data_IF_517307808363
#
_entry.id   IF_517307808363
#
_cell.length_a   1.000
_cell.length_b   1.000
_cell.length_c   1.000
_cell.angle_alpha   90.00
_cell.angle_beta   90.00
_cell.angle_gamma   90.00
#
_symmetry.space_group_name_H-M   'P 1'
#
loop_
_entity.id
_entity.type
_entity.pdbx_description
1 polymer ?
#
# COMPACT_ATOMS: atom_id res chain seq x y z
N UNK A 1 -10.62 -23.47 30.62
CA UNK A 1 -11.25 -23.57 29.13
C UNK A 1 -10.31 -22.90 28.45
N UNK A 2 -10.48 -23.93 27.07
CA UNK A 2 -9.89 -23.78 25.73
C UNK A 2 -10.68 -22.85 24.92
N UNK A 3 -9.93 -22.16 24.70
CA UNK A 3 -10.64 -21.00 23.57
C UNK A 3 -10.98 -21.61 21.81
N UNK A 4 -11.91 -21.73 22.01
CA UNK A 4 -11.94 -22.82 20.41
C UNK A 4 -12.26 -21.49 19.23
N UNK A 5 -11.33 -21.29 18.37
CA UNK A 5 -11.39 -20.48 17.53
C UNK A 5 -11.99 -20.60 16.04
N UNK A 6 -12.66 -19.85 15.67
CA UNK A 6 -13.96 -20.09 14.18
C UNK A 6 -13.15 -19.57 13.58
N UNK A 7 -13.07 -19.89 12.07
CA UNK A 7 -12.78 -19.24 10.75
C UNK A 7 -14.00 -19.34 9.97
N UNK A 8 -14.26 -18.41 8.87
CA UNK A 8 -15.21 -18.66 7.84
C UNK A 8 -14.50 -18.58 6.78
N UNK A 9 -14.98 -19.41 5.66
CA UNK A 9 -13.77 -19.33 4.42
C UNK A 9 -15.33 -19.46 3.00
N UNK A 10 -14.97 -17.96 2.96
CA UNK A 10 -16.32 -17.77 1.63
C UNK A 10 -15.54 -17.18 0.44
N UNK A 11 -16.11 -17.44 -0.60
CA UNK A 11 -15.78 -17.02 -2.03
C UNK A 11 -16.35 -15.89 -2.54
N UNK A 12 -16.32 -14.90 -3.08
CA UNK A 12 -16.83 -13.66 -3.83
C UNK A 12 -17.54 -14.01 -5.12
N UNK A 13 -18.65 -13.55 -4.87
CA UNK A 13 -18.89 -13.82 -6.96
C UNK A 13 -19.43 -12.17 -6.96
N UNK A 14 -18.23 -11.34 -7.37
CA UNK A 14 -18.57 -9.79 -8.04
C UNK A 14 -19.48 -9.67 -8.73
N UNK A 15 -20.36 -8.71 -9.56
CA UNK A 15 -21.03 -8.67 -10.95
C UNK A 15 -19.85 -7.37 -11.59
N UNK A 16 -19.78 -7.66 -12.41
CA UNK A 16 -18.97 -6.82 -13.38
C UNK A 16 -18.49 -5.92 -13.47
N UNK A 17 -19.62 -4.82 -12.61
CA UNK A 17 -19.33 -3.55 -12.18
C UNK A 17 -17.89 -3.45 -10.52
N UNK A 18 -18.69 -4.42 -10.07
CA UNK A 18 -17.94 -4.93 -8.72
C UNK A 18 -16.55 -5.21 -9.29
N UNK A 19 -16.26 -6.11 -10.09
CA UNK A 19 -14.70 -6.57 -10.76
C UNK A 19 -14.09 -5.41 -11.07
N UNK A 20 -14.83 -4.73 -12.28
CA UNK A 20 -14.42 -3.23 -12.38
C UNK A 20 -13.79 -2.53 -11.30
N UNK A 21 -14.27 -2.08 -10.52
CA UNK A 21 -13.43 -1.09 -9.16
C UNK A 21 -12.82 -2.00 -8.41
N UNK A 22 -13.10 -3.11 -8.04
CA UNK A 22 -11.50 -4.09 -7.95
C UNK A 22 -10.48 -3.94 -8.33
N UNK A 23 -10.22 -4.15 -9.49
CA UNK A 23 -9.60 -4.23 -10.76
C UNK A 23 -8.88 -2.64 -10.77
N UNK A 24 -9.30 -1.12 -10.71
CA UNK A 24 -9.04 -0.07 -10.72
C UNK A 24 -8.50 0.38 -9.04
N UNK A 25 -8.95 -0.50 -8.20
CA UNK A 25 -8.57 -0.55 -6.75
C UNK A 25 -7.34 -0.60 -6.57
N UNK A 26 -7.39 -2.55 -7.16
CA UNK A 26 -5.89 -3.10 -7.33
C UNK A 26 -4.79 -2.41 -7.92
N UNK A 27 -4.97 -2.09 -9.30
CA UNK A 27 -4.38 -1.17 -10.10
C UNK A 27 -3.31 0.05 -9.93
N UNK A 28 -4.69 0.76 -8.53
CA UNK A 28 -4.03 2.07 -7.78
C UNK A 28 -3.16 1.53 -6.83
N UNK A 29 -3.29 0.85 -6.03
CA UNK A 29 -2.68 -0.11 -4.86
C UNK A 29 -1.40 -0.47 -5.21
N UNK A 30 -1.08 -1.18 -6.48
CA UNK A 30 0.06 -1.55 -6.94
C UNK A 30 0.93 -0.36 -7.94
N UNK A 31 0.49 0.47 -8.26
CA UNK A 31 1.27 1.84 -8.60
C UNK A 31 1.69 2.44 -7.65
N UNK A 32 0.94 2.95 -6.50
CA UNK A 32 1.23 3.57 -5.28
C UNK A 32 2.31 2.71 -4.79
N UNK A 33 2.18 1.34 -4.64
CA UNK A 33 3.06 0.81 -3.54
C UNK A 33 4.43 0.89 -4.06
N UNK A 34 4.71 0.58 -5.42
CA UNK A 34 5.72 0.81 -6.48
C UNK A 34 6.43 2.17 -6.40
N UNK A 35 5.59 3.16 -6.42
CA UNK A 35 6.24 4.80 -6.33
C UNK A 35 6.74 4.82 -5.29
N UNK A 36 5.97 4.63 -3.93
CA UNK A 36 6.47 4.79 -2.77
C UNK A 36 7.97 3.95 -2.23
N UNK A 37 7.88 2.74 -3.10
CA UNK A 37 9.10 1.80 -2.56
C UNK A 37 9.98 2.35 -3.21
N UNK A 38 10.04 2.57 -4.71
CA UNK A 38 11.16 3.18 -5.20
C UNK A 38 11.70 4.80 -4.51
N UNK A 39 11.02 5.67 -3.93
CA UNK A 39 11.15 6.34 -3.66
C UNK A 39 12.10 6.29 -2.14
N UNK A 40 11.62 5.06 -1.31
CA UNK A 40 12.05 4.55 -0.52
C UNK A 40 13.26 4.11 -1.13
N UNK A 41 13.59 3.71 -1.69
CA UNK A 41 15.36 3.56 -2.39
C UNK A 41 15.72 3.95 -2.46
N UNK A 42 15.59 4.82 -3.20
CA UNK A 42 16.74 6.30 -3.74
C UNK A 42 17.28 7.11 -3.00
N UNK A 43 15.92 7.55 -1.76
CA UNK A 43 16.31 8.25 -0.34
C UNK A 43 17.53 7.61 0.29
N UNK A 44 17.24 6.09 0.54
CA UNK A 44 18.33 5.14 1.08
C UNK A 44 19.52 5.26 0.11
N UNK A 45 19.41 5.11 -0.88
CA UNK A 45 20.65 4.85 -1.91
C UNK A 45 21.50 6.47 -1.75
N UNK A 46 21.14 7.84 -1.73
CA UNK A 46 21.85 8.95 -1.64
C UNK A 46 21.80 9.30 -0.01
N UNK A 47 21.04 8.79 0.93
CA UNK A 47 21.23 8.89 2.48
C UNK A 47 21.80 8.41 3.09
N UNK A 48 21.82 6.84 3.27
CA UNK A 48 22.03 5.92 3.92
C UNK A 48 21.01 5.72 4.84
N UNK A 49 19.80 6.59 4.79
CA UNK A 49 18.87 6.46 5.44
C UNK A 49 17.24 5.99 5.56
N UNK A 50 16.43 5.79 6.15
CA UNK A 50 15.10 5.01 5.90
C UNK A 50 14.27 6.08 5.93
N UNK A 51 13.38 5.94 4.42
CA UNK A 51 12.49 7.40 4.50
C UNK A 51 11.34 7.66 4.73
N UNK A 52 11.14 8.35 5.95
CA UNK A 52 9.92 8.42 6.62
C UNK A 52 8.23 8.11 6.40
N UNK A 53 7.54 7.32 7.14
CA UNK A 53 6.40 7.17 6.52
C UNK A 53 5.32 8.56 5.97
N UNK A 54 5.61 9.56 7.02
CA UNK A 54 4.78 10.93 7.16
C UNK A 54 5.16 11.65 5.62
N UNK A 55 6.45 11.47 4.98
CA UNK A 55 6.98 11.86 3.57
C UNK A 55 6.44 11.26 2.55
N UNK A 56 6.29 9.96 2.07
CA UNK A 56 5.72 9.44 1.22
C UNK A 56 4.15 9.58 1.38
N UNK A 57 3.31 9.37 2.62
CA UNK A 57 1.74 9.81 2.76
C UNK A 57 1.74 11.32 2.64
N UNK A 58 2.73 12.42 2.46
CA UNK A 58 2.76 13.50 2.01
C UNK A 58 2.44 13.83 0.58
N UNK A 59 3.28 12.94 -0.03
CA UNK A 59 3.42 12.88 -1.98
C UNK A 59 2.03 12.54 -1.86
N UNK A 60 0.90 12.20 -1.34
CA UNK A 60 -0.30 11.71 -2.11
C UNK A 60 -1.24 13.01 -2.68
N UNK A 61 -1.22 13.60 -1.73
CA UNK A 61 -2.86 14.71 -2.43
C UNK A 61 -1.75 15.70 -3.48
N UNK A 62 -0.54 15.65 -3.75
CA UNK A 62 0.15 16.05 -5.06
C UNK A 62 -0.15 14.73 -6.47
N UNK A 63 0.41 13.53 -6.01
CA UNK A 63 -0.07 12.53 -6.65
C UNK A 63 -1.36 12.48 -7.24
N UNK A 64 -2.74 12.33 -6.57
CA UNK A 64 -3.76 12.53 -6.91
C UNK A 64 -4.18 13.42 -7.79
N UNK A 65 -3.51 14.83 -8.12
CA UNK A 65 -3.18 16.28 -9.37
C UNK A 65 -2.46 15.35 -10.00
N UNK A 66 -1.70 15.04 -10.04
CA UNK A 66 -0.83 15.03 -11.42
C UNK A 66 -1.34 13.35 -12.15
N UNK A 67 -2.08 12.73 -11.15
CA UNK A 67 -2.52 11.39 -11.51
C UNK A 67 -3.90 10.95 -11.48
N UNK A 68 -5.15 11.88 -12.15
CA UNK A 68 -6.28 12.30 -10.91
C UNK A 68 -7.59 10.40 -10.95
N UNK A 69 -6.84 9.68 -11.74
CA UNK A 69 -7.30 8.05 -11.29
C UNK A 69 -6.71 7.53 -10.09
N UNK A 70 -5.49 8.13 -9.48
CA UNK A 70 -5.73 7.66 -8.14
C UNK A 70 -7.13 8.60 -6.95
N UNK A 71 -7.42 9.26 -7.38
CA UNK A 71 -8.64 9.64 -6.48
C UNK A 71 -9.69 8.94 -7.23
N UNK A 72 -10.47 8.94 -8.35
CA UNK A 72 -11.39 8.69 -8.59
C UNK A 72 -11.41 6.70 -8.71
N UNK A 73 -10.69 6.24 -8.90
CA UNK A 73 -10.62 4.64 -9.05
C UNK A 73 -10.07 3.96 -8.12
N UNK A 74 -9.59 5.05 -6.47
CA UNK A 74 -9.68 3.90 -5.53
C UNK A 74 -9.84 5.03 -4.19
N UNK A 75 -10.38 4.30 -3.26
CA UNK A 75 -10.88 5.27 -1.77
C UNK A 75 -9.12 5.65 -1.26
N UNK A 76 -9.38 6.79 -0.60
CA UNK A 76 -8.14 7.08 0.08
C UNK A 76 -7.58 6.41 0.87
N UNK A 77 -8.58 6.02 1.96
CA UNK A 77 -8.13 4.99 2.81
C UNK A 77 -7.14 3.97 2.74
N UNK A 78 -7.52 3.35 1.27
CA UNK A 78 -6.89 2.03 0.89
C UNK A 78 -5.60 2.40 0.51
N UNK A 79 -4.79 4.08 -0.28
CA UNK A 79 -3.59 3.99 -0.78
C UNK A 79 -3.24 4.94 0.84
N UNK A 80 -3.47 5.17 1.91
CA UNK A 80 -3.20 5.45 2.72
C UNK A 80 -2.38 4.00 3.60
N UNK A 81 -2.98 2.82 3.65
CA UNK A 81 -2.98 1.65 4.24
C UNK A 81 -1.90 1.45 3.47
N UNK A 82 -1.64 1.39 2.04
CA UNK A 82 -0.26 0.86 1.29
C UNK A 82 0.61 1.82 1.98
N UNK A 83 0.44 3.04 2.39
CA UNK A 83 1.87 3.78 2.58
C UNK A 83 1.95 3.18 4.38
N UNK A 84 0.85 2.60 5.13
CA UNK A 84 1.58 2.00 6.04
C UNK A 84 2.30 0.73 6.04
N UNK A 85 1.61 -0.12 5.11
CA UNK A 85 1.63 -1.77 4.88
C UNK A 85 3.26 -1.53 4.72
N UNK A 86 3.81 -0.39 3.29
CA UNK A 86 5.50 -0.25 3.18
C UNK A 86 6.25 -0.14 4.42
N UNK A 87 5.97 0.81 5.44
CA UNK A 87 6.50 1.46 6.65
C UNK A 87 6.72 -0.27 7.28
N UNK A 88 6.15 -0.57 7.88
CA UNK A 88 5.78 -1.69 8.47
C UNK A 88 6.52 -3.12 7.67
N UNK A 89 6.71 -3.13 6.44
CA UNK A 89 7.60 -4.18 5.25
C UNK A 89 9.20 -3.69 5.66
N UNK A 90 8.92 -2.29 5.53
CA UNK A 90 10.32 -1.54 5.95
C UNK A 90 10.59 -1.85 7.19
N UNK A 91 10.31 -1.90 8.53
CA UNK A 91 10.77 -2.35 9.98
C UNK A 91 10.84 -3.15 9.70
N UNK A 92 10.39 -4.78 9.38
CA UNK A 92 10.57 -5.96 9.91
C UNK A 92 11.51 -6.38 9.22
N UNK A 93 12.33 -5.75 7.60
CA UNK A 93 13.00 -5.92 6.91
C UNK A 93 14.74 -5.30 7.71
N UNK A 94 14.81 -4.04 8.70
CA UNK A 94 15.68 -3.39 9.16
C UNK A 94 15.87 -4.18 10.50
N UNK A 95 14.68 -5.20 11.27
CA UNK A 95 15.02 -5.99 12.10
C UNK A 95 15.46 -7.12 11.98
N UNK A 96 15.38 -7.19 10.57
CA UNK A 96 16.12 -8.93 10.06
C UNK A 96 14.41 -9.38 10.47
N UNK A 97 13.66 -9.31 10.21
CA UNK A 97 12.46 -10.75 10.62
C UNK A 97 11.73 -10.83 8.85
N UNK A 98 11.69 -10.06 8.10
CA UNK A 98 11.34 -10.22 6.66
C UNK A 98 12.36 -9.66 5.56
N UNK A 99 12.62 -10.44 4.38
CA UNK A 99 13.62 -10.34 3.09
C UNK A 99 12.84 -8.72 2.80
N UNK A 100 13.53 -8.05 2.21
CA UNK A 100 13.48 -6.61 1.61
C UNK A 100 11.98 -6.47 0.40
N UNK A 101 11.48 -5.36 1.18
CA UNK A 101 10.23 -5.45 0.51
C UNK A 101 9.51 -5.55 -0.81
#
# INVERSE_FOLDING_TARGET
>A
MIQVHRAVKVRLYPTPEQELALVKSFGCVRWYWNFALNACIQHYQETGKSLKLATYKGMLPQLKKEYPWLKEDCYSSVLQCVAINLDRAYKNFFKGQAKFP
#
